data_IF_977535151742
#
_entry.id   IF_977535151742
#
_cell.length_a   1.000
_cell.length_b   1.000
_cell.length_c   1.000
_cell.angle_alpha   90.00
_cell.angle_beta   90.00
_cell.angle_gamma   90.00
#
_symmetry.space_group_name_H-M   'P 1'
#
loop_
_entity.id
_entity.type
_entity.pdbx_description
1 polymer ?
#
# COMPACT_ATOMS: atom_id res chain seq x y z
N UNK A 1 -67.05 -66.39 30.46
CA UNK A 1 -66.96 -65.57 31.29
C UNK A 1 -65.23 -65.31 31.52
N UNK A 2 -64.84 -66.27 32.37
CA UNK A 2 -62.91 -66.41 32.02
C UNK A 2 -62.07 -66.76 31.04
N UNK A 3 -62.67 -67.34 29.90
CA UNK A 3 -61.72 -67.18 28.53
C UNK A 3 -61.73 -65.91 27.54
N UNK A 4 -63.23 -65.69 27.85
CA UNK A 4 -63.77 -64.33 26.85
C UNK A 4 -63.02 -63.40 27.89
N UNK A 5 -62.79 -63.19 29.17
CA UNK A 5 -61.70 -62.11 29.75
C UNK A 5 -60.34 -62.25 29.40
N UNK A 6 -59.62 -63.25 28.89
CA UNK A 6 -58.40 -63.67 28.54
C UNK A 6 -57.87 -63.29 27.42
N UNK A 7 -58.99 -63.59 26.30
CA UNK A 7 -59.07 -62.97 24.63
C UNK A 7 -59.39 -61.44 25.22
N UNK A 8 -60.08 -60.52 25.59
CA UNK A 8 -60.04 -59.57 25.49
C UNK A 8 -58.63 -58.61 25.88
N UNK A 9 -58.00 -59.25 26.97
CA UNK A 9 -56.58 -58.88 28.06
C UNK A 9 -56.22 -59.40 27.04
N UNK A 10 -55.70 -60.10 26.53
CA UNK A 10 -54.93 -60.57 24.89
C UNK A 10 -54.92 -59.34 24.07
N UNK A 11 -56.08 -59.05 23.77
CA UNK A 11 -56.07 -58.22 22.51
C UNK A 11 -56.14 -56.65 23.19
N UNK A 12 -56.54 -56.59 23.67
CA UNK A 12 -55.79 -55.00 24.34
C UNK A 12 -54.67 -55.00 24.77
N UNK A 13 -53.68 -55.75 25.06
CA UNK A 13 -52.33 -55.96 25.26
C UNK A 13 -51.62 -56.03 23.70
N UNK A 14 -52.17 -56.65 22.88
CA UNK A 14 -51.85 -56.58 21.91
C UNK A 14 -51.93 -54.99 20.74
N UNK A 15 -52.71 -54.39 21.15
CA UNK A 15 -53.27 -52.89 20.90
C UNK A 15 -52.21 -51.62 21.54
N UNK A 16 -51.46 -52.57 22.44
CA UNK A 16 -50.76 -50.86 23.30
C UNK A 16 -49.52 -51.50 22.78
N UNK A 17 -49.07 -52.31 22.24
CA UNK A 17 -47.23 -53.06 21.79
C UNK A 17 -47.20 -51.64 20.47
N UNK A 18 -46.89 -50.65 20.99
CA UNK A 18 -45.71 -49.78 20.12
C UNK A 18 -44.72 -50.64 19.45
N UNK A 19 -44.98 -51.26 18.75
CA UNK A 19 -43.51 -51.76 18.04
C UNK A 19 -42.59 -51.08 17.54
N UNK A 20 -41.53 -50.76 18.94
CA UNK A 20 -40.57 -50.09 18.53
C UNK A 20 -39.59 -51.35 18.42
N UNK A 21 -38.73 -51.13 17.59
CA UNK A 21 -37.25 -52.43 17.00
C UNK A 21 -35.76 -52.60 17.74
N UNK A 22 -35.41 -52.84 18.79
CA UNK A 22 -34.62 -53.19 19.09
C UNK A 22 -33.77 -53.99 18.58
N UNK A 23 -32.21 -53.32 18.20
CA UNK A 23 -31.05 -54.76 17.78
C UNK A 23 -30.40 -54.45 19.03
N UNK A 24 -30.10 -55.44 19.82
CA UNK A 24 -28.89 -55.69 20.77
C UNK A 24 -28.78 -54.17 21.90
N UNK A 25 -30.70 -53.71 21.91
CA UNK A 25 -30.70 -52.62 22.93
C UNK A 25 -32.17 -52.83 23.54
N UNK A 26 -32.44 -53.14 25.12
CA UNK A 26 -33.57 -53.46 25.32
C UNK A 26 -34.65 -52.19 25.75
N UNK A 27 -33.71 -51.17 25.21
CA UNK A 27 -34.51 -49.67 25.63
C UNK A 27 -34.35 -48.57 24.05
N UNK A 28 -34.87 -49.45 23.11
CA UNK A 28 -35.23 -48.29 21.75
C UNK A 28 -35.67 -46.83 22.56
N UNK A 29 -34.66 -45.90 21.59
CA UNK A 29 -34.99 -44.41 21.98
C UNK A 29 -35.61 -43.92 20.75
N UNK A 30 -36.30 -44.73 19.87
CA UNK A 30 -36.87 -44.75 18.97
C UNK A 30 -37.90 -45.40 18.28
N UNK A 31 -38.44 -45.05 16.90
CA UNK A 31 -39.13 -46.62 16.27
C UNK A 31 -38.14 -47.75 15.70
N UNK A 32 -36.90 -47.51 15.68
CA UNK A 32 -35.80 -48.51 15.09
C UNK A 32 -34.36 -47.68 15.72
N UNK A 33 -34.27 -48.96 16.87
CA UNK A 33 -32.54 -48.32 17.41
C UNK A 33 -31.42 -49.54 17.46
N UNK A 34 -30.62 -49.37 16.53
CA UNK A 34 -29.15 -50.50 16.65
C UNK A 34 -28.52 -49.95 17.97
N UNK A 35 -27.98 -50.91 18.92
CA UNK A 35 -27.12 -50.39 19.80
C UNK A 35 -25.68 -51.41 19.17
N UNK A 36 -24.60 -50.93 18.72
CA UNK A 36 -23.64 -51.68 18.16
C UNK A 36 -22.76 -52.66 19.16
N UNK A 37 -22.33 -52.17 20.23
CA UNK A 37 -21.67 -52.23 21.57
C UNK A 37 -22.03 -53.09 22.54
N UNK A 38 -23.94 -53.09 22.78
CA UNK A 38 -25.07 -53.56 23.39
C UNK A 38 -24.58 -53.04 24.96
N UNK A 39 -24.18 -51.93 24.79
CA UNK A 39 -23.98 -51.03 25.93
C UNK A 39 -25.11 -49.98 26.33
N UNK A 40 -26.25 -49.91 26.06
CA UNK A 40 -27.37 -48.83 26.52
C UNK A 40 -27.53 -49.48 27.57
N UNK A 41 -28.16 -48.38 28.62
CA UNK A 41 -28.96 -48.59 29.92
C UNK A 41 -30.45 -49.42 29.87
N UNK A 42 -30.39 -50.20 30.78
CA UNK A 42 -31.79 -51.49 30.78
C UNK A 42 -32.98 -49.90 30.81
N UNK A 43 -32.60 -49.06 30.96
CA UNK A 43 -33.66 -47.86 31.23
C UNK A 43 -32.89 -46.44 30.83
N UNK A 44 -33.83 -45.06 30.82
CA UNK A 44 -33.39 -43.75 30.76
C UNK A 44 -32.68 -44.00 29.43
N UNK A 45 -32.11 -42.57 29.21
CA UNK A 45 -31.67 -42.47 27.54
C UNK A 45 -30.05 -42.69 27.82
N UNK A 46 -29.73 -43.26 27.12
CA UNK A 46 -27.92 -43.66 26.83
C UNK A 46 -27.04 -42.30 27.05
N UNK A 47 -25.90 -42.40 27.39
CA UNK A 47 -25.03 -41.75 27.69
C UNK A 47 -24.16 -41.03 26.31
N UNK A 48 -23.55 -40.22 26.07
CA UNK A 48 -22.82 -39.39 24.65
C UNK A 48 -21.77 -40.92 24.31
N UNK A 49 -21.09 -41.34 25.42
CA UNK A 49 -20.46 -42.39 24.92
C UNK A 49 -20.71 -43.69 24.07
N UNK A 50 -22.13 -44.01 24.96
CA UNK A 50 -22.80 -44.94 24.62
C UNK A 50 -23.74 -45.17 23.06
N UNK A 51 -24.47 -43.68 23.32
CA UNK A 51 -24.61 -43.79 21.79
C UNK A 51 -24.13 -43.43 20.37
N UNK A 52 -23.01 -42.94 20.63
CA UNK A 52 -22.22 -42.83 19.65
C UNK A 52 -21.69 -43.93 18.85
N UNK A 53 -21.56 -45.53 19.31
CA UNK A 53 -22.21 -46.50 18.43
C UNK A 53 -23.48 -46.80 18.18
N UNK A 54 -24.19 -45.98 17.80
CA UNK A 54 -25.73 -46.33 18.17
C UNK A 54 -26.64 -45.86 16.72
N UNK A 55 -27.46 -46.75 16.35
CA UNK A 55 -28.41 -45.96 15.14
C UNK A 55 -29.66 -45.79 15.39
N UNK A 56 -30.57 -44.20 15.50
CA UNK A 56 -31.65 -44.77 16.01
C UNK A 56 -32.60 -43.85 14.78
N UNK A 57 -33.59 -44.14 14.42
CA UNK A 57 -34.53 -43.80 13.42
C UNK A 57 -35.83 -43.18 14.55
N UNK A 58 -36.21 -41.88 14.27
CA UNK A 58 -37.39 -41.54 14.82
C UNK A 58 -38.57 -41.77 14.15
N UNK A 59 -40.24 -41.64 14.63
CA UNK A 59 -41.09 -42.03 13.80
C UNK A 59 -41.62 -40.57 13.32
N UNK A 60 -40.77 -39.71 13.37
CA UNK A 60 -40.90 -38.59 12.31
C UNK A 60 -39.84 -38.51 10.96
N UNK A 61 -38.98 -40.03 10.83
CA UNK A 61 -38.45 -40.03 9.38
C UNK A 61 -36.95 -39.65 9.79
N UNK A 62 -36.72 -39.29 11.22
CA UNK A 62 -35.34 -38.46 11.05
C UNK A 62 -34.42 -39.72 11.89
N UNK A 63 -32.83 -40.05 10.99
CA UNK A 63 -31.65 -40.40 11.34
C UNK A 63 -30.94 -40.07 11.75
N UNK A 64 -30.80 -40.79 13.13
CA UNK A 64 -29.83 -40.60 14.00
C UNK A 64 -28.62 -41.40 14.16
N UNK A 65 -26.90 -41.31 13.61
CA UNK A 65 -25.92 -42.01 13.86
C UNK A 65 -25.31 -41.34 14.88
N UNK A 66 -25.24 -42.03 15.78
CA UNK A 66 -24.32 -41.56 17.04
C UNK A 66 -24.64 -40.49 17.97
N UNK A 67 -25.92 -40.47 17.79
CA UNK A 67 -27.29 -39.64 18.73
C UNK A 67 -28.83 -40.26 18.63
N UNK A 68 -29.57 -40.12 19.44
CA UNK A 68 -30.84 -40.22 19.77
C UNK A 68 -31.50 -39.63 19.41
N UNK A 69 -31.73 -38.23 19.37
CA UNK A 69 -32.23 -37.01 19.04
C UNK A 69 -31.93 -36.13 17.59
N UNK A 70 -32.14 -36.85 16.49
CA UNK A 70 -31.23 -36.18 15.26
C UNK A 70 -32.22 -34.78 15.34
N UNK A 71 -31.79 -33.96 14.56
CA UNK A 71 -32.28 -32.80 14.39
C UNK A 71 -32.58 -32.08 12.94
N UNK A 72 -32.15 -33.19 12.43
CA UNK A 72 -31.82 -33.08 10.61
C UNK A 72 -32.57 -34.44 10.42
N UNK A 73 -32.94 -34.57 9.26
CA UNK A 73 -33.50 -35.87 8.41
C UNK A 73 -32.45 -36.88 8.55
N UNK A 74 -31.13 -36.76 8.49
CA UNK A 74 -30.35 -37.23 8.75
C UNK A 74 -29.04 -36.59 9.46
N UNK A 75 -28.73 -36.74 10.77
CA UNK A 75 -27.82 -36.23 11.92
C UNK A 75 -26.72 -37.17 12.33
N UNK A 76 -25.47 -36.83 11.67
CA UNK A 76 -24.72 -37.72 12.38
C UNK A 76 -23.53 -37.02 13.08
N UNK A 77 -22.96 -37.71 14.36
CA UNK A 77 -22.57 -36.96 15.44
C UNK A 77 -21.53 -37.97 15.41
N UNK A 78 -20.12 -37.15 15.65
CA UNK A 78 -18.74 -38.00 16.30
C UNK A 78 -18.86 -38.34 18.12
N UNK A 79 -18.35 -38.93 18.63
CA UNK A 79 -18.20 -39.44 20.09
C UNK A 79 -17.45 -37.84 20.37
N UNK A 80 -18.19 -37.89 21.90
CA UNK A 80 -17.42 -36.76 22.74
C UNK A 80 -18.07 -35.48 22.25
N UNK A 81 -18.38 -35.30 21.50
CA UNK A 81 -18.98 -34.05 20.48
C UNK A 81 -20.63 -33.72 21.20
N UNK A 82 -21.07 -32.57 21.59
CA UNK A 82 -22.52 -32.20 21.69
C UNK A 82 -22.81 -31.42 20.87
N UNK A 83 -23.44 -32.28 19.77
CA UNK A 83 -24.48 -31.46 19.15
C UNK A 83 -25.28 -30.44 19.57
N UNK A 84 -24.60 -29.35 19.41
CA UNK A 84 -25.03 -27.76 20.03
C UNK A 84 -26.04 -27.55 19.09
N UNK A 85 -26.29 -28.23 18.04
CA UNK A 85 -28.05 -27.53 16.94
C UNK A 85 -29.53 -27.75 17.79
N UNK A 86 -29.21 -26.71 18.80
CA UNK A 86 -30.65 -26.60 19.55
C UNK A 86 -31.84 -26.23 18.60
N UNK A 87 -31.74 -25.83 17.31
CA UNK A 87 -32.62 -25.58 16.56
C UNK A 87 -31.73 -25.74 14.78
N UNK A 88 -32.19 -26.22 13.67
CA UNK A 88 -31.85 -25.93 12.68
C UNK A 88 -32.66 -25.61 11.35
N UNK A 89 -32.74 -24.87 10.76
CA UNK A 89 -33.56 -24.54 9.69
C UNK A 89 -33.19 -25.11 8.40
N UNK A 90 -32.26 -25.79 8.17
CA UNK A 90 -32.16 -26.47 6.91
C UNK A 90 -32.93 -27.86 6.75
N UNK A 91 -32.98 -28.23 5.56
CA UNK A 91 -33.36 -29.37 5.36
C UNK A 91 -32.54 -30.45 4.46
N UNK A 92 -31.15 -30.57 5.14
CA UNK A 92 -30.35 -31.49 4.87
C UNK A 92 -29.78 -32.84 5.94
N UNK A 93 -28.44 -32.69 5.61
CA UNK A 93 -27.37 -33.71 6.23
C UNK A 93 -26.68 -32.64 7.45
N UNK A 94 -26.48 -32.87 8.58
CA UNK A 94 -25.94 -31.97 9.44
C UNK A 94 -24.94 -33.12 10.07
N UNK A 95 -23.73 -32.90 9.87
CA UNK A 95 -22.56 -33.53 10.64
C UNK A 95 -21.66 -32.58 11.18
N UNK A 96 -21.91 -33.09 12.86
CA UNK A 96 -21.49 -32.30 14.01
C UNK A 96 -20.34 -32.84 14.75
N UNK A 97 -19.57 -32.03 14.97
CA UNK A 97 -18.60 -32.72 15.88
C UNK A 97 -18.11 -31.45 16.60
N UNK A 98 -16.81 -31.41 17.64
CA UNK A 98 -15.75 -30.61 18.07
C UNK A 98 -14.51 -29.95 17.27
N UNK A 99 -13.93 -29.19 17.62
CA UNK A 99 -12.73 -29.00 16.91
C UNK A 99 -12.62 -27.81 17.17
N UNK A 100 -11.13 -27.36 18.25
CA UNK A 100 -10.49 -25.87 18.66
C UNK A 100 -9.42 -26.42 18.27
N UNK A 101 -8.85 -25.15 17.21
CA UNK A 101 -7.38 -25.01 16.78
C UNK A 101 -6.73 -25.86 16.07
N UNK A 102 -5.77 -26.02 15.20
CA UNK A 102 -5.41 -25.45 13.83
C UNK A 102 -5.00 -26.89 13.39
N UNK A 103 -5.37 -28.12 14.18
CA UNK A 103 -5.42 -29.41 13.86
C UNK A 103 -5.88 -29.98 12.72
N UNK A 104 -6.55 -29.02 12.36
CA UNK A 104 -7.83 -29.75 11.23
C UNK A 104 -8.74 -30.74 12.25
N UNK A 105 -9.14 -30.44 13.54
CA UNK A 105 -10.09 -30.95 14.35
C UNK A 105 -11.46 -30.11 14.04
N UNK A 106 -12.30 -31.02 14.33
CA UNK A 106 -13.81 -30.33 13.71
C UNK A 106 -14.63 -31.39 12.33
N UNK A 107 -15.77 -31.29 12.41
CA UNK A 107 -16.36 -31.85 11.35
C UNK A 107 -15.99 -31.94 9.81
N UNK A 108 -15.79 -32.75 9.29
CA UNK A 108 -15.13 -31.99 8.03
C UNK A 108 -15.86 -33.26 6.85
N UNK A 109 -16.06 -32.38 5.40
CA UNK A 109 -16.46 -33.71 4.45
C UNK A 109 -15.13 -34.04 3.77
N UNK A 110 -14.83 -35.31 3.66
CA UNK A 110 -13.36 -35.82 2.85
C UNK A 110 -13.64 -36.40 1.78
N UNK A 111 -12.50 -35.88 0.82
CA UNK A 111 -12.67 -36.28 -0.72
C UNK A 111 -11.38 -36.70 -0.81
N UNK A 112 -11.43 -38.28 -1.38
CA UNK A 112 -10.32 -39.41 -1.95
C UNK A 112 -10.26 -39.36 -2.84
N UNK A 113 -8.55 -38.84 -3.30
CA UNK A 113 -8.33 -39.65 -4.36
C UNK A 113 -7.00 -40.56 -4.67
N UNK A 114 -7.96 -42.03 -4.05
CA UNK A 114 -7.30 -43.40 -4.21
C UNK A 114 -6.02 -43.53 -5.32
N UNK A 115 -5.84 -42.44 -6.59
CA UNK A 115 -4.96 -42.35 -7.27
C UNK A 115 -3.92 -41.84 -7.13
N UNK A 116 -3.49 -41.08 -5.97
CA UNK A 116 -2.72 -40.11 -5.26
C UNK A 116 -1.59 -40.83 -4.86
N UNK A 117 -0.29 -39.66 -4.64
CA UNK A 117 0.72 -40.89 -3.80
C UNK A 117 0.35 -40.83 -1.88
N UNK A 118 0.97 -42.09 -1.63
CA UNK A 118 0.19 -42.04 -0.19
C UNK A 118 0.92 -40.68 0.56
N UNK A 119 0.10 -39.98 1.49
CA UNK A 119 0.14 -38.89 2.22
C UNK A 119 -0.88 -37.91 1.69
N UNK A 120 -1.46 -37.75 0.45
CA UNK A 120 -1.62 -36.66 -0.63
C UNK A 120 -3.10 -36.97 -0.76
N UNK A 121 -3.68 -38.35 -0.12
CA UNK A 121 -5.17 -38.79 -1.05
C UNK A 121 -6.40 -37.63 -0.90
N UNK A 122 -6.24 -37.44 0.63
CA UNK A 122 -7.20 -37.07 1.26
C UNK A 122 -7.30 -35.32 1.21
N UNK A 123 -8.31 -34.96 0.52
CA UNK A 123 -8.82 -33.03 1.14
C UNK A 123 -9.95 -33.41 1.81
N UNK A 124 -9.70 -32.01 2.83
CA UNK A 124 -10.81 -31.88 3.90
C UNK A 124 -11.49 -30.91 4.16
N UNK A 125 -12.59 -30.53 3.66
CA UNK A 125 -13.30 -29.47 3.70
C UNK A 125 -14.37 -29.64 5.33
N UNK A 126 -13.62 -28.72 6.19
CA UNK A 126 -13.79 -28.49 6.99
C UNK A 126 -14.82 -27.27 7.70
N UNK A 127 -16.04 -27.22 8.72
CA UNK A 127 -16.17 -25.88 9.29
C UNK A 127 -15.91 -25.77 10.78
N UNK A 128 -14.53 -25.09 11.08
CA UNK A 128 -13.77 -24.80 13.03
C UNK A 128 -13.72 -23.35 13.56
N UNK A 129 -13.58 -23.69 14.42
CA UNK A 129 -12.91 -22.38 15.00
C UNK A 129 -11.94 -22.20 15.47
N UNK A 130 -11.62 -20.91 14.55
CA UNK A 130 -10.11 -20.42 15.04
C UNK A 130 -10.33 -19.35 16.27
N UNK A 131 -9.20 -19.00 16.65
CA UNK A 131 -8.82 -18.39 17.89
C UNK A 131 -10.43 -17.19 18.31
N UNK A 132 -10.66 -17.18 17.04
CA UNK A 132 -11.73 -15.54 17.11
C UNK A 132 -12.93 -15.83 16.62
N UNK A 133 -13.42 -17.01 15.51
CA UNK A 133 -14.17 -16.97 14.52
C UNK A 133 -14.30 -18.35 14.15
N UNK A 134 -15.51 -18.47 13.56
CA UNK A 134 -15.79 -19.69 13.02
C UNK A 134 -15.44 -19.47 10.96
N UNK A 135 -14.50 -20.84 10.46
CA UNK A 135 -13.54 -20.28 9.18
C UNK A 135 -14.20 -21.68 8.56
N UNK A 136 -14.33 -21.90 7.32
CA UNK A 136 -14.39 -22.39 6.80
C UNK A 136 -13.27 -23.13 5.76
N UNK A 137 -12.50 -24.35 6.13
CA UNK A 137 -11.10 -24.53 5.63
C UNK A 137 -10.89 -25.73 4.24
N UNK A 138 -9.88 -25.36 3.37
CA UNK A 138 -10.12 -26.91 2.88
C UNK A 138 -8.53 -26.99 3.31
N UNK A 139 -7.70 -27.87 3.29
CA UNK A 139 -7.16 -28.56 3.70
C UNK A 139 -6.38 -29.84 3.45
N UNK A 140 -5.19 -30.03 3.24
CA UNK A 140 -4.76 -31.72 2.96
C UNK A 140 -4.75 -32.34 4.18
N UNK A 141 -4.47 -33.90 4.31
CA UNK A 141 -4.76 -34.86 5.55
C UNK A 141 -3.89 -35.39 5.03
N UNK A 142 -3.42 -36.86 5.83
CA UNK A 142 -2.83 -37.86 5.96
C UNK A 142 -4.47 -38.86 4.83
N UNK A 143 -3.71 -39.91 5.10
CA UNK A 143 -4.32 -40.56 4.34
C UNK A 143 -5.32 -41.33 5.00
N UNK A 144 -5.52 -41.40 6.08
CA UNK A 144 -6.17 -42.02 7.54
C UNK A 144 -6.68 -40.95 8.12
N UNK A 145 -6.54 -39.72 7.94
CA UNK A 145 -7.22 -38.46 8.52
C UNK A 145 -6.94 -37.66 9.88
N UNK A 146 -5.68 -39.07 10.25
CA UNK A 146 -5.50 -38.42 11.77
C UNK A 146 -4.03 -37.82 11.95
N UNK A 147 -3.35 -37.27 10.53
CA UNK A 147 -2.91 -35.86 10.75
C UNK A 147 -2.98 -34.67 9.86
N UNK A 148 -2.83 -33.70 10.43
CA UNK A 148 -3.36 -32.39 8.81
C UNK A 148 -2.30 -31.72 8.21
N UNK A 149 -2.50 -31.90 7.36
CA UNK A 149 -1.32 -30.78 6.64
C UNK A 149 -1.50 -29.46 6.05
N UNK A 150 -0.33 -28.65 5.73
CA UNK A 150 -0.99 -27.48 5.36
C UNK A 150 -2.53 -26.96 4.66
N UNK A 151 -2.86 -25.98 5.37
CA UNK A 151 -4.10 -25.54 4.68
C UNK A 151 -4.08 -24.51 3.17
N UNK A 152 -5.09 -24.88 2.34
CA UNK A 152 -4.77 -24.01 1.11
C UNK A 152 -5.74 -22.78 1.08
N UNK A 153 -6.79 -23.31 1.58
CA UNK A 153 -8.04 -21.94 1.88
C UNK A 153 -8.63 -21.62 3.13
N UNK A 154 -8.62 -20.45 3.10
CA UNK A 154 -9.43 -20.19 4.65
C UNK A 154 -10.14 -18.99 4.05
N UNK A 155 -11.99 -19.70 4.29
CA UNK A 155 -12.77 -18.21 4.48
C UNK A 155 -13.45 -18.32 5.53
N UNK A 156 -13.66 -17.09 6.50
CA UNK A 156 -13.80 -16.53 7.86
C UNK A 156 -15.45 -16.08 7.14
N UNK A 157 -15.61 -16.37 8.95
CA UNK A 157 -17.28 -15.61 8.84
C UNK A 157 -17.46 -14.24 8.40
N UNK A 158 -16.54 -13.67 9.07
CA UNK A 158 -16.45 -11.71 8.42
C UNK A 158 -16.17 -11.53 7.13
N UNK A 159 -15.76 -12.74 6.33
CA UNK A 159 -15.64 -12.57 4.68
C UNK A 159 -14.13 -12.39 3.97
N UNK A 160 -13.31 -12.93 5.30
CA UNK A 160 -11.97 -12.45 4.89
C UNK A 160 -11.54 -14.21 4.37
N UNK A 161 -10.77 -14.01 3.17
CA UNK A 161 -10.28 -15.08 2.21
C UNK A 161 -8.02 -14.83 2.46
N UNK A 162 -8.13 -16.27 3.10
CA UNK A 162 -6.93 -16.63 3.33
C UNK A 162 -6.38 -17.34 1.99
N UNK A 163 -5.17 -17.76 1.34
CA UNK A 163 -4.48 -18.36 0.64
C UNK A 163 -3.09 -19.00 0.91
N UNK A 164 -3.10 -19.97 1.08
CA UNK A 164 -2.61 -20.95 1.75
C UNK A 164 -1.60 -20.84 2.73
N UNK A 165 -2.04 -21.40 4.09
CA UNK A 165 -1.13 -21.69 5.16
C UNK A 165 -1.56 -20.33 5.95
N UNK A 166 -2.74 -19.76 5.58
CA UNK A 166 -3.32 -18.83 6.32
C UNK A 166 -4.66 -18.89 7.37
N UNK A 167 -4.18 -19.51 8.65
CA UNK A 167 -5.04 -19.70 9.58
C UNK A 167 -6.04 -18.76 10.28
N UNK A 168 -5.82 -17.35 9.86
CA UNK A 168 -6.25 -15.76 10.17
C UNK A 168 -5.73 -14.77 9.55
N UNK A 169 -6.69 -15.08 8.31
CA UNK A 169 -6.37 -13.78 7.55
C UNK A 169 -6.86 -12.62 7.97
N UNK A 170 -5.84 -11.85 8.38
CA UNK A 170 -5.93 -10.48 8.86
C UNK A 170 -6.46 -9.53 8.05
N UNK A 171 -6.57 -9.68 6.35
CA UNK A 171 -6.81 -8.75 5.91
C UNK A 171 -7.81 -9.54 4.88
N UNK A 172 -8.76 -8.37 4.05
CA UNK A 172 -9.93 -8.90 3.42
C UNK A 172 -9.73 -10.26 2.31
N UNK A 173 -8.13 -10.05 2.05
CA UNK A 173 -7.31 -10.95 0.99
C UNK A 173 -5.95 -11.02 1.54
N UNK A 174 -5.71 -12.14 2.01
CA UNK A 174 -4.53 -12.17 2.38
C UNK A 174 -3.82 -13.41 1.62
N UNK A 175 -2.51 -13.65 0.99
CA UNK A 175 -1.97 -14.16 0.80
C UNK A 175 -0.32 -14.57 1.12
N UNK A 176 -0.66 -15.41 0.91
CA UNK A 176 1.28 -16.01 1.80
C UNK A 176 2.17 -16.62 1.12
N UNK A 177 2.92 -15.98 -0.06
CA UNK A 177 3.46 -16.49 -1.11
C UNK A 177 3.49 -15.46 -1.85
N UNK A 178 3.37 -15.69 -3.33
CA UNK A 178 3.19 -14.69 -4.28
C UNK A 178 2.05 -15.08 -5.06
N UNK A 179 1.53 -13.61 -5.87
CA UNK A 179 0.22 -13.62 -6.45
C UNK A 179 0.85 -13.11 -8.20
N UNK A 180 -0.11 -14.14 -8.93
CA UNK A 180 -0.08 -13.75 -10.49
C UNK A 180 -1.52 -13.47 -10.75
N UNK A 181 -1.64 -12.39 -11.62
CA UNK A 181 -3.20 -11.64 -11.96
C UNK A 181 -3.37 -11.57 -13.46
N UNK A 182 -4.15 -11.98 -13.84
CA UNK A 182 -4.37 -11.67 -15.30
C UNK A 182 -4.10 -12.55 -16.60
N UNK A 183 -4.79 -12.90 -17.34
CA UNK A 183 -4.97 -14.23 -18.37
C UNK A 183 -3.78 -14.28 -18.87
N UNK A 184 -2.79 -13.37 -19.11
CA UNK A 184 -1.40 -13.92 -19.77
C UNK A 184 -0.30 -14.72 -18.63
N UNK A 185 -0.79 -14.28 -17.87
CA UNK A 185 0.64 -14.99 -16.61
C UNK A 185 -0.32 -15.88 -15.45
N UNK A 186 -1.10 -16.57 -16.24
CA UNK A 186 -1.41 -17.97 -15.72
C UNK A 186 -0.62 -18.74 -15.57
N UNK A 187 0.19 -19.10 -15.92
CA UNK A 187 1.55 -19.90 -16.27
C UNK A 187 2.64 -18.83 -16.22
N UNK A 188 3.17 -17.83 -15.25
CA UNK A 188 4.02 -16.90 -14.82
C UNK A 188 4.18 -17.19 -13.28
N UNK A 189 4.98 -17.77 -13.14
CA UNK A 189 5.64 -17.56 -11.66
C UNK A 189 5.88 -16.50 -10.78
N UNK A 190 4.96 -15.87 -10.15
CA UNK A 190 5.46 -14.31 -9.48
C UNK A 190 6.56 -14.38 -8.73
N UNK A 191 7.21 -13.03 -8.55
CA UNK A 191 8.23 -13.07 -7.36
C UNK A 191 7.46 -14.01 -6.06
N UNK A 192 8.66 -14.59 -5.10
CA UNK A 192 8.55 -14.76 -4.01
C UNK A 192 7.76 -13.93 -2.86
N UNK A 193 7.17 -13.82 -2.31
CA UNK A 193 6.41 -13.03 -1.60
C UNK A 193 5.81 -11.49 -2.87
N UNK A 194 5.86 -11.39 -3.72
CA UNK A 194 5.47 -10.46 -4.66
C UNK A 194 4.35 -10.74 -5.54
N UNK A 195 4.26 -10.03 -6.52
CA UNK A 195 2.81 -10.00 -7.39
C UNK A 195 3.64 -9.45 -8.36
N UNK A 196 2.76 -10.43 -10.07
CA UNK A 196 3.08 -9.90 -10.91
C UNK A 196 1.48 -9.46 -12.07
N UNK A 197 1.45 -8.46 -12.63
CA UNK A 197 0.28 -8.00 -12.34
C UNK A 197 -0.09 -7.74 -14.06
N UNK A 198 -0.93 -8.27 -14.69
CA UNK A 198 -1.46 -7.89 -16.41
C UNK A 198 -2.33 -6.61 -16.30
N UNK A 199 -2.10 -5.88 -17.01
CA UNK A 199 -2.74 -4.56 -17.55
C UNK A 199 -2.28 -3.36 -16.46
N UNK A 200 -2.89 -2.61 -16.11
CA UNK A 200 -2.66 -1.28 -15.54
C UNK A 200 -3.71 -1.84 -13.61
N UNK A 201 -2.79 -1.11 -13.04
CA UNK A 201 -2.62 -0.89 -11.69
C UNK A 201 -2.89 0.83 -11.28
N UNK A 202 -4.77 1.02 -10.85
CA UNK A 202 -5.18 2.25 -10.25
C UNK A 202 -5.21 2.05 -9.03
N UNK A 203 -4.32 3.01 -8.04
CA UNK A 203 -4.67 3.50 -7.08
C UNK A 203 -5.41 4.84 -6.54
N UNK A 204 -6.46 4.60 -6.35
CA UNK A 204 -7.83 5.81 -6.33
C UNK A 204 -8.22 6.40 -7.26
N UNK A 205 -8.03 5.18 -8.54
CA UNK A 205 -8.77 5.38 -9.68
C UNK A 205 -9.74 4.51 -10.50
N UNK A 206 -10.36 4.74 -10.76
CA UNK A 206 -11.21 3.10 -11.41
C UNK A 206 -11.14 3.13 -13.10
N UNK A 207 -10.07 4.01 -13.32
CA UNK A 207 -9.94 4.43 -15.09
C UNK A 207 -8.31 4.76 -14.87
N UNK A 208 -7.57 3.78 -14.78
CA UNK A 208 -5.90 3.92 -14.86
C UNK A 208 -5.40 3.69 -16.69
N UNK A 209 -5.01 4.98 -16.61
CA UNK A 209 -4.54 5.39 -18.47
C UNK A 209 -3.30 5.36 -18.17
N UNK A 210 -2.85 4.62 -17.16
CA UNK A 210 -0.70 4.17 -17.40
C UNK A 210 -1.13 2.85 -16.79
N UNK A 211 0.19 1.91 -17.03
CA UNK A 211 0.89 1.21 -15.87
C UNK A 211 0.81 0.88 -14.48
N UNK A 212 0.70 2.12 -14.04
CA UNK A 212 0.40 2.58 -12.79
C UNK A 212 -0.01 3.71 -12.34
N UNK A 213 -1.56 3.83 -11.97
CA UNK A 213 -1.93 5.10 -12.13
C UNK A 213 -2.15 5.32 -10.72
N UNK A 214 -1.89 6.90 -10.12
CA UNK A 214 -2.13 6.93 -8.75
C UNK A 214 -3.30 8.15 -8.39
N UNK A 215 -4.00 8.21 -9.40
CA UNK A 215 -5.48 8.73 -9.73
C UNK A 215 -5.44 10.38 -9.62
N UNK A 216 -6.59 10.95 -9.77
CA UNK A 216 -6.84 12.23 -9.77
C UNK A 216 -6.75 13.36 -9.06
N UNK A 217 -6.47 12.64 -7.46
CA UNK A 217 -6.21 13.96 -6.37
C UNK A 217 -5.18 14.78 -6.53
N UNK A 218 -5.35 16.08 -6.63
CA UNK A 218 -4.05 16.81 -6.19
C UNK A 218 -3.82 17.32 -5.17
N UNK A 219 -3.20 17.56 -4.65
CA UNK A 219 -2.24 19.11 -3.30
C UNK A 219 -2.88 20.28 -4.02
N UNK A 220 -3.49 20.92 -2.96
CA UNK A 220 -4.46 21.87 -3.21
C UNK A 220 -3.00 23.39 -2.70
N UNK A 221 -2.13 22.77 -2.43
CA UNK A 221 -0.59 23.63 -2.42
C UNK A 221 0.47 22.46 -2.18
N UNK A 222 1.89 22.93 -2.24
CA UNK A 222 2.64 21.80 -2.16
C UNK A 222 3.39 21.70 -0.68
N UNK A 223 2.49 21.35 0.03
CA UNK A 223 2.64 21.21 1.56
C UNK A 223 1.52 19.97 1.62
N UNK A 224 0.61 20.04 0.91
CA UNK A 224 -0.68 19.38 1.14
C UNK A 224 -0.10 17.85 1.00
N UNK A 225 -0.55 16.96 1.88
CA UNK A 225 -0.37 15.45 1.99
C UNK A 225 -1.22 14.83 0.84
N UNK A 226 -2.39 15.19 0.05
CA UNK A 226 -3.40 14.61 -0.89
C UNK A 226 -2.44 14.52 -2.08
N UNK A 227 -1.70 15.44 -2.01
CA UNK A 227 -0.34 15.74 -3.37
C UNK A 227 0.55 14.88 -3.23
N UNK A 228 1.14 13.97 -2.17
CA UNK A 228 2.25 13.12 -2.43
C UNK A 228 1.44 11.85 -2.43
N UNK A 229 1.77 11.47 -3.66
CA UNK A 229 1.76 10.49 -4.54
C UNK A 229 2.60 9.00 -4.69
N UNK A 230 3.73 8.90 -4.37
CA UNK A 230 4.68 7.91 -4.26
C UNK A 230 5.86 8.17 -2.92
N UNK A 231 5.50 7.25 -2.06
CA UNK A 231 6.81 7.46 -1.14
C UNK A 231 8.09 6.34 -1.52
N UNK A 232 9.01 6.83 -2.12
CA UNK A 232 10.50 5.58 -2.15
C UNK A 232 10.70 5.12 -0.90
N UNK A 233 11.13 6.14 0.14
CA UNK A 233 11.23 6.27 1.79
C UNK A 233 10.46 6.89 2.84
N UNK A 234 10.12 6.54 3.93
CA UNK A 234 9.51 7.37 5.11
C UNK A 234 10.01 6.69 6.44
N UNK A 235 10.31 7.35 7.01
CA UNK A 235 10.91 7.06 8.23
C UNK A 235 9.42 6.49 9.14
N UNK A 236 9.62 5.39 10.07
CA UNK A 236 8.48 4.89 10.97
C UNK A 236 7.75 5.61 11.42
N UNK A 237 8.57 7.08 12.27
CA UNK A 237 7.58 8.73 12.65
C UNK A 237 6.45 9.44 11.08
N UNK A 238 6.84 9.04 10.09
CA UNK A 238 6.01 9.71 8.82
C UNK A 238 6.58 11.00 8.22
N UNK A 239 7.55 11.73 9.17
CA UNK A 239 8.20 13.02 8.99
C UNK A 239 9.23 13.07 7.75
N UNK A 240 9.90 12.07 7.39
CA UNK A 240 10.72 11.92 6.29
C UNK A 240 10.20 11.12 5.25
N UNK A 241 10.05 12.55 4.42
CA UNK A 241 9.09 11.82 2.74
C UNK A 241 10.28 11.74 2.20
N UNK A 242 10.59 10.97 1.21
CA UNK A 242 11.58 10.98 -0.15
C UNK A 242 10.61 10.02 -1.20
N UNK A 243 10.52 10.88 -2.19
CA UNK A 243 9.01 11.01 -3.21
C UNK A 243 9.00 11.62 -4.25
N UNK A 244 7.65 11.23 -4.35
CA UNK A 244 7.04 12.11 -5.67
C UNK A 244 5.69 13.12 -4.99
N UNK A 245 5.51 13.94 -5.35
CA UNK A 245 4.21 14.43 -5.33
C UNK A 245 3.81 15.34 -6.86
N UNK A 246 2.30 15.80 -6.29
CA UNK A 246 1.79 16.98 -7.36
C UNK A 246 0.79 18.08 -6.83
N UNK A 247 0.98 19.21 -7.43
CA UNK A 247 -0.22 19.94 -7.31
C UNK A 247 -0.56 20.92 -8.39
N UNK A 248 -1.08 21.99 -8.29
CA UNK A 248 -2.00 22.43 -9.96
C UNK A 248 -1.05 23.41 -10.80
N UNK A 249 -0.31 22.17 -11.64
CA UNK A 249 0.31 22.56 -12.29
C UNK A 249 2.04 21.99 -11.93
N UNK A 250 2.42 21.70 -10.84
CA UNK A 250 3.92 20.83 -10.38
C UNK A 250 3.96 19.54 -10.15
N UNK A 251 4.97 19.49 -10.68
CA UNK A 251 4.96 18.38 -10.21
C UNK A 251 6.68 18.09 -9.22
N UNK A 252 6.61 17.46 -8.23
CA UNK A 252 7.18 17.54 -6.76
C UNK A 252 8.19 16.60 -6.74
N UNK A 253 9.34 16.83 -6.09
CA UNK A 253 10.59 16.20 -5.66
C UNK A 253 10.69 16.12 -3.96
N UNK A 254 10.59 15.59 -3.32
CA UNK A 254 10.50 15.35 -1.95
C UNK A 254 11.96 14.71 -1.52
N UNK A 255 12.51 15.86 -0.48
CA UNK A 255 14.05 14.84 -0.42
C UNK A 255 14.26 15.26 1.75
N UNK A 256 13.55 14.15 2.75
CA UNK A 256 13.96 14.47 3.77
C UNK A 256 12.41 15.64 4.45
N UNK A 257 11.38 15.78 3.21
CA UNK A 257 10.27 17.16 4.29
C UNK A 257 9.66 16.60 4.57
N UNK A 258 9.37 16.68 5.95
CA UNK A 258 7.74 16.50 6.39
C UNK A 258 6.73 16.60 5.87
N UNK A 259 5.71 16.12 6.84
CA UNK A 259 4.23 16.18 6.27
C UNK A 259 3.76 18.07 5.45
N UNK A 260 4.27 19.11 5.74
CA UNK A 260 3.82 20.27 6.06
C UNK A 260 4.90 20.79 4.93
N UNK A 261 6.04 20.68 4.85
CA UNK A 261 7.34 21.42 4.37
C UNK A 261 7.03 21.44 2.95
N UNK A 262 8.12 22.65 2.36
CA UNK A 262 7.89 22.81 0.96
C UNK A 262 8.94 21.50 0.32
N UNK A 263 8.58 21.62 -1.27
CA UNK A 263 9.45 20.26 -1.89
C UNK A 263 10.42 21.06 -2.10
N UNK A 264 11.56 20.08 -2.23
CA UNK A 264 13.29 20.49 -2.46
C UNK A 264 13.54 21.16 -3.82
N UNK A 265 12.54 20.26 -5.09
CA UNK A 265 12.50 20.95 -6.37
C UNK A 265 11.12 20.72 -6.82
N UNK A 266 10.98 21.67 -7.48
CA UNK A 266 9.79 21.56 -8.47
C UNK A 266 9.92 21.63 -9.82
N UNK A 267 9.15 21.00 -10.78
CA UNK A 267 9.27 21.11 -12.15
C UNK A 267 8.05 21.77 -12.23
N UNK A 268 7.77 22.70 -12.99
CA UNK A 268 6.36 23.51 -13.61
C UNK A 268 5.81 22.80 -15.10
N UNK A 269 4.58 22.78 -14.87
CA UNK A 269 3.98 22.58 -17.03
C UNK A 269 4.23 23.46 -18.04
N UNK A 270 4.72 24.20 -17.62
CA UNK A 270 6.30 25.24 -18.56
C UNK A 270 6.89 24.48 -18.87
N UNK A 271 7.85 23.77 -18.12
CA UNK A 271 9.01 23.06 -17.74
C UNK A 271 10.33 23.79 -17.26
N UNK A 272 9.96 25.26 -16.18
CA UNK A 272 10.32 25.44 -15.66
C UNK A 272 11.09 24.57 -14.42
N UNK A 273 12.22 24.34 -13.77
CA UNK A 273 12.52 24.05 -12.86
C UNK A 273 13.59 25.01 -11.62
N UNK A 274 12.49 24.58 -10.03
CA UNK A 274 12.20 25.23 -8.63
C UNK A 274 13.69 24.57 -8.39
N UNK A 275 14.51 24.92 -7.77
CA UNK A 275 15.57 24.33 -6.26
C UNK A 275 15.47 25.59 -5.56
N UNK A 276 14.57 25.24 -4.35
CA UNK A 276 14.56 25.93 -2.86
C UNK A 276 13.43 26.92 -3.38
N UNK A 277 12.75 27.06 -4.23
CA UNK A 277 11.67 27.56 -4.65
C UNK A 277 10.26 27.10 -5.80
N UNK A 278 9.43 27.42 -5.25
CA UNK A 278 8.23 26.29 -5.52
C UNK A 278 7.42 27.37 -6.66
N UNK A 279 7.81 28.18 -7.38
CA UNK A 279 7.30 29.70 -8.23
C UNK A 279 8.95 29.73 -9.30
N UNK A 280 9.48 29.25 -10.32
CA UNK A 280 10.30 29.46 -10.81
C UNK A 280 10.43 30.93 -11.47
N UNK A 281 10.73 31.77 -11.66
CA UNK A 281 10.81 32.41 -12.71
C UNK A 281 11.45 32.55 -14.08
N UNK A 282 12.38 31.57 -14.15
CA UNK A 282 13.26 31.51 -15.16
C UNK A 282 13.25 29.50 -15.32
N UNK A 283 13.71 29.46 -16.87
CA UNK A 283 14.13 28.10 -16.93
C UNK A 283 14.20 26.98 -16.18
N UNK A 284 15.91 27.77 -14.87
CA UNK A 284 16.35 27.12 -14.25
C UNK A 284 16.13 28.41 -13.31
N UNK A 285 15.48 27.81 -12.00
CA UNK A 285 15.83 29.23 -10.10
C UNK A 285 16.13 28.47 -9.51
N UNK A 286 17.30 28.57 -9.02
CA UNK A 286 17.94 28.06 -7.95
C UNK A 286 17.75 29.28 -7.11
N UNK A 287 17.70 29.24 -5.65
CA UNK A 287 17.29 29.96 -4.65
C UNK A 287 19.06 29.49 -3.42
N UNK A 288 20.07 29.92 -3.83
CA UNK A 288 21.06 29.28 -3.17
C UNK A 288 22.56 29.22 -4.62
N UNK A 289 23.40 29.13 -3.62
CA UNK A 289 24.84 28.71 -4.30
C UNK A 289 24.53 27.43 -5.81
N UNK A 290 25.09 27.83 -6.66
CA UNK A 290 25.47 26.94 -7.93
C UNK A 290 26.50 26.66 -7.85
N UNK A 291 27.31 25.43 -7.60
CA UNK A 291 28.99 25.10 -7.92
C UNK A 291 28.49 24.54 -9.32
N UNK A 292 29.25 24.98 -10.59
CA UNK A 292 29.33 24.64 -11.71
C UNK A 292 30.99 24.41 -12.02
N UNK A 293 31.13 23.52 -12.46
CA UNK A 293 32.86 23.14 -13.01
C UNK A 293 32.92 23.33 -14.09
N UNK A 294 32.37 24.31 -14.75
CA UNK A 294 31.86 24.59 -16.33
C UNK A 294 31.58 26.08 -16.15
N UNK A 295 31.79 27.07 -17.73
CA UNK A 295 31.03 28.11 -17.72
C UNK A 295 29.78 28.22 -17.89
N UNK A 296 29.29 28.74 -17.36
CA UNK A 296 27.25 28.83 -17.37
C UNK A 296 27.29 29.72 -18.61
N UNK A 297 27.92 30.90 -18.73
CA UNK A 297 27.93 31.79 -20.12
C UNK A 297 28.28 31.64 -21.12
N UNK A 298 27.71 30.47 -22.46
CA UNK A 298 28.99 30.56 -23.41
C UNK A 298 29.29 32.21 -24.11
N UNK A 299 30.63 32.19 -24.74
CA UNK A 299 31.39 33.28 -24.80
C UNK A 299 31.98 33.14 -26.25
N UNK A 300 31.69 32.17 -26.97
CA UNK A 300 32.06 32.15 -28.36
C UNK A 300 32.09 32.84 -29.42
N UNK A 301 32.96 33.03 -30.52
CA UNK A 301 32.64 33.86 -31.38
C UNK A 301 31.40 33.43 -32.62
N UNK A 302 31.47 32.39 -32.61
CA UNK A 302 30.51 31.73 -33.77
C UNK A 302 29.15 32.16 -33.23
N UNK A 303 28.78 32.18 -31.98
CA UNK A 303 27.20 32.34 -31.37
C UNK A 303 26.96 33.95 -31.51
N UNK A 304 28.35 34.93 -31.59
CA UNK A 304 28.32 36.45 -31.40
C UNK A 304 27.56 36.67 -32.50
N UNK A 305 27.12 38.18 -32.84
CA UNK A 305 26.79 39.01 -33.97
C UNK A 305 26.89 40.07 -33.58
N UNK A 306 27.31 41.14 -34.60
CA UNK A 306 26.74 42.60 -34.58
C UNK A 306 28.49 43.16 -33.27
N UNK A 307 29.53 42.49 -33.76
CA UNK A 307 30.80 42.76 -32.79
C UNK A 307 31.44 44.19 -32.94
N UNK A 308 30.89 45.02 -31.76
CA UNK A 308 31.77 46.54 -31.46
C UNK A 308 32.55 46.64 -30.86
N UNK A 309 33.71 47.53 -30.93
CA UNK A 309 34.11 48.17 -29.65
C UNK A 309 33.04 48.45 -28.35
N UNK A 310 33.60 48.34 -27.27
CA UNK A 310 32.94 49.24 -25.94
C UNK A 310 33.00 50.44 -26.13
N UNK A 311 31.60 51.23 -26.01
CA UNK A 311 31.80 52.94 -26.17
C UNK A 311 32.33 53.15 -24.39
N UNK A 312 32.32 52.61 -23.30
CA UNK A 312 32.18 52.99 -22.05
C UNK A 312 33.94 52.59 -21.27
N UNK A 313 33.95 53.56 -21.09
CA UNK A 313 35.28 53.20 -20.40
C UNK A 313 35.54 54.36 -19.13
N UNK A 314 36.67 54.57 -18.61
CA UNK A 314 37.51 55.24 -17.63
C UNK A 314 36.01 56.45 -17.12
N UNK A 315 35.58 57.54 -17.88
CA UNK A 315 35.30 58.59 -17.85
C UNK A 315 33.94 58.03 -17.32
N UNK A 316 33.29 56.56 -17.72
CA UNK A 316 31.85 56.71 -17.34
C UNK A 316 32.01 55.42 -15.42
N UNK A 317 33.35 55.31 -15.48
CA UNK A 317 33.68 54.40 -14.65
C UNK A 317 33.65 55.55 -12.96
N UNK A 318 34.64 56.63 -13.53
CA UNK A 318 34.63 57.50 -12.52
C UNK A 318 33.00 58.21 -12.05
N UNK A 319 31.71 58.09 -12.67
CA UNK A 319 30.96 58.84 -12.34
C UNK A 319 30.17 57.98 -11.05
N UNK A 320 30.41 56.18 -11.11
CA UNK A 320 29.86 55.96 -10.44
C UNK A 320 30.15 55.60 -8.95
N UNK A 321 28.97 55.95 -8.47
CA UNK A 321 29.47 55.77 -6.53
C UNK A 321 29.13 54.33 -6.08
N UNK A 322 30.34 54.00 -5.78
CA UNK A 322 30.74 52.68 -4.84
C UNK A 322 29.94 52.84 -3.05
N UNK A 323 29.16 52.04 -2.81
CA UNK A 323 27.97 52.14 -1.51
C UNK A 323 28.01 50.83 -0.95
N UNK A 324 27.54 51.07 0.50
CA UNK A 324 27.46 49.84 1.13
C UNK A 324 25.97 49.75 1.59
N UNK A 325 25.71 48.32 1.85
CA UNK A 325 24.21 48.43 2.25
C UNK A 325 23.87 47.05 2.60
N UNK A 326 22.47 46.48 3.23
CA UNK A 326 22.22 45.75 4.06
C UNK A 326 20.39 45.43 3.39
N UNK A 327 20.41 44.28 3.00
CA UNK A 327 18.77 44.28 2.36
C UNK A 327 17.84 44.60 3.33
N UNK A 328 16.58 44.82 2.73
CA UNK A 328 15.88 45.16 3.85
C UNK A 328 14.96 43.63 4.19
N UNK A 329 14.91 42.59 3.20
CA UNK A 329 14.29 41.37 3.72
C UNK A 329 15.54 40.74 4.44
N UNK A 330 15.50 40.39 5.77
CA UNK A 330 16.87 39.22 5.82
C UNK A 330 17.28 37.74 5.41
N UNK A 331 15.79 37.45 4.87
CA UNK A 331 15.79 36.19 3.82
C UNK A 331 16.90 36.43 2.75
N UNK A 332 17.63 37.82 2.15
CA UNK A 332 18.29 37.89 1.36
C UNK A 332 19.59 37.91 1.67
N UNK A 333 20.07 38.32 3.21
CA UNK A 333 21.18 38.30 3.51
C UNK A 333 20.94 39.68 4.66
N UNK A 334 21.58 39.16 5.66
CA UNK A 334 21.94 39.47 6.94
C UNK A 334 23.08 40.89 7.32
N UNK A 335 24.07 40.49 6.60
CA UNK A 335 25.22 40.81 6.00
C UNK A 335 25.39 42.37 5.92
N UNK A 336 26.69 43.32 6.33
CA UNK A 336 26.91 44.61 4.98
C UNK A 336 27.55 43.98 3.62
N UNK A 337 26.85 44.55 2.98
CA UNK A 337 27.25 44.54 1.06
C UNK A 337 28.25 45.48 0.82
N UNK A 338 28.82 45.60 -0.34
CA UNK A 338 29.49 46.49 -1.08
C UNK A 338 28.66 46.79 -2.21
N UNK A 339 28.13 47.04 -3.31
CA UNK A 339 28.22 47.38 -4.15
C UNK A 339 27.77 48.94 -4.68
N UNK A 340 26.37 48.82 -6.16
CA UNK A 340 26.49 49.77 -6.72
C UNK A 340 24.59 49.92 -6.54
N UNK A 341 24.09 51.12 -6.90
CA UNK A 341 22.72 51.73 -6.90
C UNK A 341 22.24 51.25 -8.30
N UNK A 342 21.28 50.08 -8.48
CA UNK A 342 21.21 49.96 -10.20
C UNK A 342 20.75 50.84 -10.68
N UNK A 343 19.63 52.24 -10.24
CA UNK A 343 19.18 53.49 -10.81
C UNK A 343 20.20 54.29 -11.15
N UNK A 344 21.58 54.58 -10.04
CA UNK A 344 22.43 55.37 -11.26
C UNK A 344 23.12 54.96 -11.86
N UNK A 345 23.92 53.10 -11.63
CA UNK A 345 24.43 52.81 -13.24
C UNK A 345 23.52 52.92 -14.69
N UNK A 346 21.95 52.71 -14.40
CA UNK A 346 21.18 52.95 -15.71
C UNK A 346 21.43 54.34 -16.49
N UNK A 347 21.32 55.29 -15.59
CA UNK A 347 21.76 56.61 -15.96
C UNK A 347 23.22 57.06 -16.75
N UNK A 348 23.80 55.95 -16.75
CA UNK A 348 25.14 55.75 -17.41
C UNK A 348 25.42 55.23 -18.40
N UNK A 349 24.96 53.74 -17.89
CA UNK A 349 25.59 52.32 -18.72
C UNK A 349 24.30 51.82 -18.70
N UNK A 350 22.86 52.09 -19.50
CA UNK A 350 21.57 51.94 -19.24
C UNK A 350 21.36 50.22 -19.86
N UNK A 351 22.39 49.43 -20.51
CA UNK A 351 22.88 48.13 -21.15
C UNK A 351 22.90 46.80 -20.06
N UNK A 352 23.68 47.61 -18.92
CA UNK A 352 24.08 46.41 -17.84
C UNK A 352 23.20 46.59 -16.91
N UNK A 353 21.99 47.20 -16.80
CA UNK A 353 20.84 46.57 -16.07
C UNK A 353 19.97 45.56 -16.56
N UNK A 354 19.84 44.73 -15.56
CA UNK A 354 18.56 43.91 -16.15
C UNK A 354 17.18 44.07 -15.10
N UNK A 355 16.12 43.91 -15.77
CA UNK A 355 14.99 44.22 -15.10
C UNK A 355 14.05 42.95 -15.15
N UNK A 356 14.02 42.59 -13.89
CA UNK A 356 12.75 41.15 -14.16
C UNK A 356 11.67 41.42 -14.09
N UNK A 357 11.04 40.11 -14.48
CA UNK A 357 9.89 39.85 -14.81
C UNK A 357 9.24 40.07 -13.64
N UNK A 358 9.19 40.57 -12.67
CA UNK A 358 8.05 40.45 -11.12
C UNK A 358 7.27 41.90 -11.30
N UNK A 359 6.31 42.42 -10.94
CA UNK A 359 5.76 42.65 -10.53
C UNK A 359 5.86 44.38 -10.33
N UNK A 360 6.84 44.28 -9.41
CA UNK A 360 7.64 45.04 -8.83
C UNK A 360 8.74 45.77 -10.20
N UNK A 361 8.88 45.32 -11.23
CA UNK A 361 9.89 45.31 -12.35
C UNK A 361 11.41 45.82 -11.66
N UNK A 362 11.77 44.79 -10.96
CA UNK A 362 13.25 44.70 -10.08
C UNK A 362 14.22 44.73 -10.55
N UNK A 363 15.16 46.14 -10.42
CA UNK A 363 16.56 46.27 -11.24
C UNK A 363 17.25 46.15 -10.81
N UNK A 364 18.52 44.83 -11.14
CA UNK A 364 19.68 44.43 -10.95
C UNK A 364 21.13 45.16 -12.39
N UNK A 365 21.88 44.96 -11.13
CA UNK A 365 23.11 44.95 -12.05
C UNK A 365 23.91 44.03 -12.16
N UNK A 366 24.41 43.64 -14.17
CA UNK A 366 25.54 43.36 -14.25
C UNK A 366 26.37 42.73 -13.66
N UNK A 367 27.29 42.59 -12.64
CA UNK A 367 28.30 43.11 -12.05
C UNK A 367 29.39 42.45 -13.40
N UNK A 368 29.12 41.34 -14.25
CA UNK A 368 30.45 40.16 -15.32
C UNK A 368 30.71 41.00 -16.00
N UNK A 369 29.63 42.17 -16.45
CA UNK A 369 29.95 42.90 -18.00
C UNK A 369 30.16 44.64 -17.32
N UNK A 370 30.39 44.86 -16.17
CA UNK A 370 31.23 46.04 -15.27
C UNK A 370 32.59 45.48 -15.72
N UNK A 371 33.40 44.58 -15.14
CA UNK A 371 34.58 44.17 -15.52
C UNK A 371 35.12 44.42 -16.81
N UNK A 372 34.30 43.95 -17.81
CA UNK A 372 34.42 44.52 -18.62
C UNK A 372 35.01 45.59 -19.02
N UNK A 373 33.82 47.16 -18.79
CA UNK A 373 34.09 48.15 -18.76
C UNK A 373 35.14 48.34 -17.80
N UNK A 374 35.22 47.91 -16.78
CA UNK A 374 36.75 48.35 -15.66
C UNK A 374 38.09 48.13 -16.57
N UNK A 375 38.25 47.03 -17.36
CA UNK A 375 39.58 46.26 -18.12
C UNK A 375 39.68 47.74 -19.69
N UNK A 376 38.59 48.58 -20.19
CA UNK A 376 38.47 49.51 -20.93
C UNK A 376 39.34 50.66 -20.16
N UNK A 377 38.41 51.01 -19.08
CA UNK A 377 38.68 51.90 -18.49
C UNK A 377 40.72 51.82 -17.81
N UNK A 378 41.01 50.86 -17.27
CA UNK A 378 42.10 50.76 -17.08
C UNK A 378 43.28 50.51 -18.20
N UNK A 379 42.50 50.39 -19.53
CA UNK A 379 43.53 50.42 -20.41
C UNK A 379 43.77 52.02 -21.12
N UNK A 380 42.22 52.75 -21.25
CA UNK A 380 42.58 54.23 -21.05
C UNK A 380 43.32 54.98 -19.95
N UNK A 381 43.24 54.33 -18.28
CA UNK A 381 44.12 54.94 -17.59
C UNK A 381 45.60 54.79 -18.23
N UNK A 382 46.14 53.60 -18.42
CA UNK A 382 47.33 53.27 -18.57
C UNK A 382 48.09 54.17 -20.05
N UNK A 383 47.10 54.57 -20.91
CA UNK A 383 47.72 55.57 -21.85
C UNK A 383 47.97 57.04 -21.30
N UNK A 384 46.62 57.39 -20.57
CA UNK A 384 46.82 58.58 -19.69
C UNK A 384 48.69 58.62 -19.05
N UNK A 385 48.89 57.40 -18.55
CA UNK A 385 50.08 57.40 -17.77
C UNK A 385 51.28 57.50 -18.19
N UNK A 386 50.97 56.73 -19.21
CA UNK A 386 52.34 56.45 -20.37
C UNK A 386 52.53 58.16 -21.30
N UNK A 387 51.43 58.99 -21.27
CA UNK A 387 51.69 60.20 -21.75
C UNK A 387 52.11 61.09 -20.82
N UNK A 388 51.67 61.32 -19.28
CA UNK A 388 52.68 61.97 -18.57
C UNK A 388 53.75 61.81 -18.23
N UNK A 389 54.37 60.45 -18.11
CA UNK A 389 55.96 59.77 -18.32
C UNK A 389 56.18 60.22 -19.14
N UNK A 390 55.77 60.21 -20.89
CA UNK A 390 56.70 61.43 -22.04
C UNK A 390 57.08 62.51 -21.38
N UNK A 391 55.77 63.14 -21.00
CA UNK A 391 55.93 64.83 -20.59
C UNK A 391 56.75 64.76 -19.47
N UNK A 392 56.41 64.14 -18.50
CA UNK A 392 57.98 64.36 -17.28
C UNK A 392 59.21 64.10 -17.80
N UNK A 393 59.47 63.30 -18.70
CA UNK A 393 60.73 62.84 -19.46
C UNK A 393 61.06 64.32 -20.26
N UNK A 394 60.17 64.61 -21.04
CA UNK A 394 60.81 65.95 -21.64
C UNK A 394 61.02 67.28 -20.88
N UNK A 395 59.94 67.12 -19.79
CA UNK A 395 60.26 68.37 -18.74
C UNK A 395 61.73 68.14 -18.18
N UNK A 396 61.90 67.06 -17.64
CA UNK A 396 63.21 66.39 -16.92
C UNK A 396 64.85 66.80 -17.82
N UNK A 397 64.92 66.81 -19.21
CA UNK A 397 65.46 66.55 -20.54
C UNK A 397 65.79 68.47 -20.61
N UNK A 398 64.49 69.51 -20.43
CA UNK A 398 64.43 70.62 -20.63
C UNK A 398 65.24 71.68 -19.33
N UNK A 399 65.22 71.03 -18.05
CA UNK A 399 66.32 71.58 -16.94
C UNK A 399 67.98 71.61 -17.16
#
# INVERSE_FOLDING_TARGET
MKNTLFTLVAITFSSLAYSQIGINTPNPQGVFHIDGAKDNPVTGVPSATQQANDITVLNSGFVGIGTTLPKQKLHITELNTTSGILNSFVSGIALTGIGYGFDGSGPGFYLENTNAPVGQRLLKLNYSLNSTEPVLNFQGVSDDAGSVGAQMLSITRSGKLGINSVNNPQNNLTVNGNASVGNAYTNVVAPINGAVIQGNVGIGTAAPNSKLDLGTSLGTNETDFAGKKLAVYNNAGGTDFYGLGISSGLLQFHAASTAAEAPSMVLTSGGNVGIGTNSPSQKLHVIGNILASGTITPSDIRIKKDITDNVYGLKQILTLRTINYKYKNEELGKDKKIGFIAQEVKATMPELIITANDEMNTLGVNYAEITVVLTKAIQEQQKEIEFLKKEIEILKKAK
#
